data_IF_997717467421
#
_entry.id   IF_997717467421
#
_cell.length_a   1.000
_cell.length_b   1.000
_cell.length_c   1.000
_cell.angle_alpha   90.00
_cell.angle_beta   90.00
_cell.angle_gamma   90.00
#
_symmetry.space_group_name_H-M   'P 1'
#
loop_
_entity.id
_entity.type
_entity.pdbx_description
1 polymer ?
#
# COMPACT_ATOMS: atom_id res chain seq x y z
N UNK A 1 15.58 52.78 4.57
CA UNK A 1 13.77 52.66 5.11
C UNK A 1 13.33 51.39 4.92
N UNK A 2 13.80 50.07 6.03
CA UNK A 2 13.77 48.73 5.84
C UNK A 2 12.79 48.31 6.71
N UNK A 3 11.56 47.68 6.26
CA UNK A 3 10.20 47.78 7.25
C UNK A 3 10.05 46.68 6.97
N UNK A 4 10.55 45.61 8.42
CA UNK A 4 10.47 44.16 8.11
C UNK A 4 9.26 43.68 8.54
N UNK A 5 8.78 43.19 7.53
CA UNK A 5 7.12 42.49 7.74
C UNK A 5 7.04 40.86 8.81
N UNK A 6 7.11 41.23 9.71
CA UNK A 6 6.69 40.09 10.86
C UNK A 6 5.54 39.80 10.72
N UNK A 7 5.56 38.53 9.85
CA UNK A 7 4.37 37.61 9.68
C UNK A 7 4.02 37.03 10.84
N UNK A 8 2.88 37.11 10.82
CA UNK A 8 1.99 36.84 12.14
C UNK A 8 1.34 35.55 12.02
N UNK A 9 1.41 34.86 13.11
CA UNK A 9 0.57 33.63 12.97
C UNK A 9 -0.40 33.52 12.85
N UNK A 10 -0.81 33.04 11.05
CA UNK A 10 -2.19 32.36 11.10
C UNK A 10 -2.69 31.74 12.18
N UNK A 11 -4.07 32.49 13.20
CA UNK A 11 -4.84 31.55 14.12
C UNK A 11 -5.37 31.24 13.09
N UNK A 12 -5.39 29.76 12.35
CA UNK A 12 -6.07 28.98 11.67
C UNK A 12 -7.55 28.59 12.00
N UNK A 13 -8.16 29.41 12.01
CA UNK A 13 -9.81 28.97 12.54
C UNK A 13 -10.04 27.88 12.31
N UNK A 14 -9.99 26.57 12.87
CA UNK A 14 -10.79 25.73 13.00
C UNK A 14 -12.04 25.39 12.48
N UNK A 15 -12.31 25.07 11.07
CA UNK A 15 -13.99 25.75 10.61
C UNK A 15 -14.33 24.07 11.18
N UNK A 16 -15.44 24.32 12.33
CA UNK A 16 -15.81 23.53 12.80
C UNK A 16 -16.69 22.04 11.58
N UNK A 17 -17.14 23.00 10.60
CA UNK A 17 -18.10 22.36 9.67
C UNK A 17 -16.75 21.43 8.96
N UNK A 18 -15.59 21.49 8.78
CA UNK A 18 -14.30 20.56 8.43
C UNK A 18 -14.26 19.72 9.64
N UNK A 19 -13.97 19.84 11.37
CA UNK A 19 -13.75 19.24 12.26
C UNK A 19 -15.15 17.79 12.18
N UNK A 20 -16.16 18.58 11.91
CA UNK A 20 -17.37 17.35 12.33
C UNK A 20 -17.43 16.20 10.98
N UNK A 21 -16.87 16.78 9.83
CA UNK A 21 -16.70 16.02 8.42
C UNK A 21 -15.28 14.91 9.09
N UNK A 22 -14.37 15.21 9.78
CA UNK A 22 -13.08 14.31 10.10
C UNK A 22 -13.58 13.37 11.07
N UNK A 23 -14.09 14.14 11.83
CA UNK A 23 -14.92 12.73 13.26
C UNK A 23 -15.97 11.97 12.64
N UNK A 24 -16.77 12.44 12.08
CA UNK A 24 -17.59 11.29 11.09
C UNK A 24 -17.25 10.70 10.21
N UNK A 25 -16.22 10.70 9.42
CA UNK A 25 -14.98 9.95 8.44
C UNK A 25 -14.41 9.30 9.25
N UNK A 26 -13.82 9.23 10.00
CA UNK A 26 -12.54 8.54 10.82
C UNK A 26 -13.73 7.69 11.77
N UNK A 27 -14.71 7.76 12.26
CA UNK A 27 -15.29 6.93 13.19
C UNK A 27 -16.14 6.24 12.15
N UNK A 28 -16.35 6.57 10.95
CA UNK A 28 -17.15 5.47 9.95
C UNK A 28 -15.97 4.16 9.30
N UNK A 29 -14.42 4.96 9.71
CA UNK A 29 -13.58 4.25 8.99
C UNK A 29 -13.05 3.42 10.39
N UNK A 30 -13.01 3.13 11.54
CA UNK A 30 -13.17 2.57 12.75
C UNK A 30 -14.54 1.35 12.90
N UNK A 31 -15.53 1.77 12.08
CA UNK A 31 -16.38 1.03 12.14
C UNK A 31 -16.19 0.03 11.26
N UNK A 32 -16.10 0.15 9.69
CA UNK A 32 -15.87 -0.62 8.82
C UNK A 32 -14.60 -1.23 8.53
N UNK A 33 -13.35 -0.94 9.49
CA UNK A 33 -12.11 -1.59 9.76
C UNK A 33 -11.84 -2.14 10.84
N UNK A 34 -12.51 -1.61 11.99
CA UNK A 34 -11.93 -2.08 13.26
C UNK A 34 -12.78 -3.05 13.87
N UNK A 35 -14.14 -2.81 14.06
CA UNK A 35 -15.12 -3.30 14.44
C UNK A 35 -15.54 -4.62 13.90
N UNK A 36 -15.47 -5.93 14.49
CA UNK A 36 -15.43 -6.99 14.03
C UNK A 36 -17.45 -7.48 14.12
N UNK A 37 -17.82 -7.86 13.24
CA UNK A 37 -19.24 -7.69 12.69
C UNK A 37 -19.62 -9.55 12.69
N UNK A 38 -20.54 -10.09 13.22
CA UNK A 38 -21.04 -11.74 12.37
C UNK A 38 -21.39 -11.69 11.56
N UNK A 39 -20.94 -12.29 10.46
CA UNK A 39 -21.69 -12.64 9.52
C UNK A 39 -21.53 -14.09 8.88
N UNK A 40 -22.68 -14.46 8.20
CA UNK A 40 -22.66 -15.99 8.38
C UNK A 40 -21.71 -17.01 7.84
N UNK A 41 -20.48 -16.79 7.17
CA UNK A 41 -19.42 -17.01 6.95
C UNK A 41 -18.08 -16.70 8.07
N UNK A 42 -19.04 -16.70 9.35
CA UNK A 42 -17.80 -16.09 10.88
C UNK A 42 -17.84 -14.62 11.13
N UNK A 43 -16.40 -14.16 12.20
CA UNK A 43 -16.69 -13.15 12.52
C UNK A 43 -15.94 -12.04 11.89
N UNK A 44 -16.07 -11.23 11.15
CA UNK A 44 -15.08 -10.37 9.99
C UNK A 44 -15.53 -8.81 10.43
N UNK A 45 -14.47 -8.22 9.93
CA UNK A 45 -14.66 -6.55 10.22
C UNK A 45 -15.16 -6.47 8.19
N UNK A 46 -16.33 -5.36 8.04
CA UNK A 46 -17.00 -5.24 7.01
C UNK A 46 -16.16 -5.22 6.30
N UNK A 47 -15.03 -4.35 6.02
CA UNK A 47 -13.88 -4.25 4.75
C UNK A 47 -13.40 -5.63 4.76
N UNK A 48 -13.01 -6.10 6.00
CA UNK A 48 -12.57 -8.27 5.28
C UNK A 48 -13.21 -9.11 4.66
N UNK A 49 -14.32 -8.68 5.53
CA UNK A 49 -15.88 -9.48 4.86
C UNK A 49 -15.99 -9.38 3.41
N UNK A 50 -15.59 -8.32 2.88
CA UNK A 50 -15.79 -8.22 1.60
C UNK A 50 -14.96 -7.84 0.69
N UNK A 51 -13.66 -7.68 0.84
CA UNK A 51 -12.37 -8.69 0.29
C UNK A 51 -12.18 -10.08 0.11
N UNK A 52 -12.72 -10.71 1.74
CA UNK A 52 -12.74 -12.44 1.42
C UNK A 52 -13.42 -12.74 0.91
N UNK A 53 -14.69 -12.12 0.48
CA UNK A 53 -15.73 -12.92 -0.56
C UNK A 53 -15.62 -12.78 -1.80
N UNK A 54 -14.88 -11.41 -2.20
CA UNK A 54 -14.07 -11.21 -3.80
C UNK A 54 -13.21 -11.72 -4.00
N UNK A 55 -12.40 -12.22 -3.66
CA UNK A 55 -10.78 -13.15 -3.72
C UNK A 55 -11.91 -14.40 -3.73
N UNK A 56 -12.55 -15.24 -2.75
CA UNK A 56 -13.27 -16.47 -3.31
C UNK A 56 -13.76 -16.66 -4.22
N UNK A 57 -14.94 -15.63 -4.99
CA UNK A 57 -15.42 -15.40 -6.04
C UNK A 57 -14.17 -15.73 -7.15
N UNK A 58 -13.24 -15.20 -7.21
CA UNK A 58 -12.21 -14.92 -8.37
C UNK A 58 -10.89 -15.86 -7.84
N UNK A 59 -11.36 -16.58 -7.03
CA UNK A 59 -10.07 -17.69 -6.10
C UNK A 59 -8.79 -17.87 -7.02
N UNK A 60 -9.51 -18.68 -8.64
CA UNK A 60 -8.61 -19.22 -9.39
C UNK A 60 -8.00 -18.21 -10.33
N UNK A 61 -8.27 -17.39 -11.01
CA UNK A 61 -7.33 -16.24 -11.60
C UNK A 61 -6.47 -15.57 -10.66
N UNK A 62 -7.10 -15.10 -9.89
CA UNK A 62 -6.40 -14.06 -8.40
C UNK A 62 -5.31 -14.52 -8.24
N UNK A 63 -5.16 -16.43 -7.98
CA UNK A 63 -4.01 -16.73 -7.59
C UNK A 63 -2.84 -16.96 -8.62
N UNK A 64 -3.53 -17.25 -9.68
CA UNK A 64 -2.18 -17.18 -11.64
C UNK A 64 -1.78 -15.61 -11.24
N UNK A 65 -2.91 -14.78 -10.96
CA UNK A 65 -2.35 -13.19 -11.20
C UNK A 65 -1.12 -12.91 -9.78
N UNK A 66 -1.49 -13.27 -8.81
CA UNK A 66 -0.32 -13.30 -7.94
C UNK A 66 0.66 -13.97 -7.85
N UNK A 67 0.79 -14.87 -8.73
CA UNK A 67 2.16 -15.96 -8.48
C UNK A 67 2.71 -15.23 -9.62
N UNK A 68 2.32 -15.25 -10.96
CA UNK A 68 2.90 -14.46 -12.32
C UNK A 68 3.61 -13.38 -11.62
N UNK A 69 3.19 -12.07 -11.03
CA UNK A 69 3.61 -11.06 -10.76
C UNK A 69 4.60 -11.48 -9.48
N UNK A 70 4.84 -12.43 -8.52
CA UNK A 70 6.04 -12.83 -7.75
C UNK A 70 6.81 -13.18 -9.01
N UNK A 71 6.73 -14.50 -9.43
CA UNK A 71 7.77 -14.75 -10.75
C UNK A 71 8.64 -13.86 -11.52
N UNK A 72 7.62 -12.98 -12.24
CA UNK A 72 8.53 -12.22 -12.94
C UNK A 72 9.09 -10.91 -12.22
N UNK A 73 8.67 -10.64 -10.50
CA UNK A 73 9.59 -10.25 -9.87
C UNK A 73 10.49 -10.59 -9.45
N UNK A 74 10.41 -11.65 -9.27
CA UNK A 74 12.05 -12.74 -9.03
C UNK A 74 12.89 -12.93 -9.85
N UNK A 75 12.12 -12.79 -11.40
CA UNK A 75 12.88 -12.82 -12.31
C UNK A 75 13.64 -11.57 -12.84
N UNK A 76 13.34 -10.54 -12.46
CA UNK A 76 13.72 -9.07 -12.76
C UNK A 76 14.87 -8.74 -11.68
N UNK A 77 14.53 -8.93 -10.52
CA UNK A 77 15.68 -9.33 -9.55
C UNK A 77 16.90 -10.19 -10.03
N UNK A 78 16.74 -11.06 -10.81
CA UNK A 78 18.14 -11.78 -10.67
C UNK A 78 18.49 -11.26 -12.55
N UNK A 79 17.60 -10.71 -12.78
CA UNK A 79 18.04 -9.71 -13.95
C UNK A 79 18.91 -8.91 -13.69
N UNK A 80 18.70 -7.91 -12.53
CA UNK A 80 19.19 -6.67 -12.29
C UNK A 80 20.69 -6.87 -11.78
N UNK A 81 20.33 -8.23 -10.81
CA UNK A 81 22.06 -8.77 -10.10
C UNK A 81 22.82 -8.99 -11.19
N UNK A 82 22.43 -9.67 -11.94
CA UNK A 82 23.69 -10.38 -13.06
C UNK A 82 23.81 -9.05 -14.19
N UNK A 83 23.01 -8.61 -15.07
CA UNK A 83 23.43 -7.76 -15.81
C UNK A 83 23.23 -6.00 -15.40
N UNK A 84 23.35 -5.75 -14.47
CA UNK A 84 22.96 -4.08 -14.37
C UNK A 84 22.26 -3.11 -14.97
N UNK A 85 21.33 -3.58 -15.71
CA UNK A 85 20.63 -2.90 -16.62
C UNK A 85 19.96 -1.24 -16.20
N UNK A 86 20.87 -0.16 -16.75
CA UNK A 86 20.69 1.50 -16.95
C UNK A 86 19.75 1.05 -16.95
N UNK A 87 18.45 0.85 -17.56
CA UNK A 87 16.98 1.25 -17.66
C UNK A 87 16.18 0.65 -16.21
N UNK A 88 16.94 -0.06 -15.03
CA UNK A 88 16.56 -0.67 -13.99
C UNK A 88 16.78 0.66 -12.88
N UNK A 89 18.41 0.54 -13.11
CA UNK A 89 18.66 1.65 -12.03
C UNK A 89 18.67 3.17 -12.31
N UNK A 90 18.48 3.81 -13.95
CA UNK A 90 18.27 5.04 -13.78
C UNK A 90 16.89 5.38 -13.20
N UNK A 91 15.92 4.40 -13.40
CA UNK A 91 14.22 4.71 -12.85
C UNK A 91 14.03 4.56 -11.51
N UNK A 92 13.77 5.65 -10.66
CA UNK A 92 13.37 5.93 -9.60
C UNK A 92 12.72 5.15 -8.81
N UNK A 93 11.73 4.51 -9.67
CA UNK A 93 10.40 3.60 -9.55
C UNK A 93 11.02 1.92 -9.61
N UNK A 94 11.78 1.53 -10.39
CA UNK A 94 11.98 0.53 -10.82
C UNK A 94 13.18 -0.16 -9.77
N UNK A 95 14.23 1.04 -9.96
CA UNK A 95 15.28 0.64 -8.33
C UNK A 95 15.05 0.23 -7.33
N UNK A 96 13.97 0.56 -6.64
CA UNK A 96 13.65 0.31 -5.16
C UNK A 96 12.65 -1.26 -5.21
N UNK A 97 12.41 -1.46 -6.43
CA UNK A 97 11.43 -2.96 -6.74
C UNK A 97 12.24 -3.98 -6.57
N UNK A 98 13.66 -3.90 -7.67
CA UNK A 98 14.13 -5.24 -8.20
C UNK A 98 15.55 -4.99 -7.85
N UNK A 99 16.13 -3.77 -7.65
CA UNK A 99 17.43 -3.81 -7.20
C UNK A 99 17.76 -3.72 -6.00
N UNK A 100 17.47 -5.01 -5.09
CA UNK A 100 17.47 -5.57 -3.86
C UNK A 100 19.21 -5.86 -3.69
N UNK A 101 19.67 -6.64 -2.29
CA UNK A 101 20.90 -6.85 -2.08
C UNK A 101 20.88 -8.36 -2.34
N UNK A 102 22.39 -9.32 -3.01
CA UNK A 102 22.03 -10.41 -3.23
C UNK A 102 21.40 -11.52 -2.60
N UNK A 103 21.61 -11.43 -1.09
CA UNK A 103 21.59 -11.88 -0.31
C UNK A 103 19.26 -12.01 0.08
N UNK A 104 19.04 -10.95 -0.28
CA UNK A 104 17.38 -10.90 -0.62
C UNK A 104 17.17 -11.24 -1.96
N UNK A 105 17.43 -11.55 -2.81
CA UNK A 105 17.60 -11.93 -4.11
C UNK A 105 17.16 -13.45 -4.00
N UNK A 106 18.17 -13.96 -3.67
CA UNK A 106 18.08 -15.58 -2.61
C UNK A 106 16.76 -15.89 -2.31
N UNK A 107 17.09 -14.95 -1.34
CA UNK A 107 15.58 -15.49 -0.30
C UNK A 107 14.11 -15.18 -0.64
N UNK A 108 13.83 -14.14 -1.97
CA UNK A 108 13.05 -13.59 -2.73
C UNK A 108 12.81 -15.71 -3.30
N UNK A 109 13.85 -16.13 -4.14
CA UNK A 109 13.84 -17.19 -5.22
C UNK A 109 13.02 -18.44 -4.20
N UNK A 110 13.67 -18.84 -3.18
CA UNK A 110 13.63 -19.60 -1.65
C UNK A 110 11.96 -19.31 -1.21
N UNK A 111 11.59 -18.30 -1.61
CA UNK A 111 9.93 -18.27 -1.25
C UNK A 111 8.87 -17.74 -2.08
N UNK A 112 9.24 -17.84 -3.64
CA UNK A 112 8.61 -17.89 -4.49
C UNK A 112 8.28 -19.64 -5.04
#
# INVERSE_FOLDING_TARGET
MMKNNLQQPTTDKVDMKNLIKFIVATLLGIIIVLIPFSFASGVDTILFHVIKTFVSTFQGPITWLIALVFCISAVMAVIDQIWQPDWIRNNTTLKPLFSTTPFYTVNRILGT
#
